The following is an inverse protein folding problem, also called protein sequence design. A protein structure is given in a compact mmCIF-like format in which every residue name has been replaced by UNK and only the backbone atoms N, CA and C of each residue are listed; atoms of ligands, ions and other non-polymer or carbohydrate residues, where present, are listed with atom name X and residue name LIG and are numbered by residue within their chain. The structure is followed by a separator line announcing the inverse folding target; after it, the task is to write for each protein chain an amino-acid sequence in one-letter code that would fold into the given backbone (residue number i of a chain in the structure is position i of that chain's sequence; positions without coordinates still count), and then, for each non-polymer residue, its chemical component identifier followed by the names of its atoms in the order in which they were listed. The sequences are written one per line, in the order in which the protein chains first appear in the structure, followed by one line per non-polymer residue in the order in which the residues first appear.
data_IF_006261774304
#
_entry.id   IF_006261774304
#
_cell.length_a   1.000
_cell.length_b   1.000
_cell.length_c   1.000
_cell.angle_alpha   90.00
_cell.angle_beta   90.00
_cell.angle_gamma   90.00
#
_symmetry.space_group_name_H-M   'P 1'
#
loop_
_entity.id
_entity.type
_entity.pdbx_description
1 polymer ?
#
# COMPACT_ATOMS: atom_id res chain seq x y z
N UNK A 1 -2.71 -78.73 -43.48
CA UNK A 1 -3.74 -79.03 -42.70
C UNK A 1 -3.40 -78.04 -41.35
N UNK A 2 -4.57 -76.87 -41.39
CA UNK A 2 -4.52 -75.68 -40.79
C UNK A 2 -5.13 -75.28 -39.60
N UNK A 3 -4.21 -74.56 -39.04
CA UNK A 3 -3.89 -74.01 -37.48
C UNK A 3 -3.99 -72.32 -37.75
N UNK A 4 -5.55 -71.90 -37.34
CA UNK A 4 -5.58 -70.68 -37.28
C UNK A 4 -4.72 -70.14 -35.94
N UNK A 5 -4.24 -68.95 -35.92
CA UNK A 5 -3.59 -68.18 -34.86
C UNK A 5 -4.61 -67.36 -34.48
N UNK A 6 -4.96 -67.02 -33.11
CA UNK A 6 -6.11 -65.85 -32.92
C UNK A 6 -5.18 -65.28 -32.39
N UNK A 7 -4.84 -64.20 -32.91
CA UNK A 7 -4.58 -63.00 -32.12
C UNK A 7 -4.94 -62.39 -31.00
N UNK A 8 -5.51 -62.24 -29.99
CA UNK A 8 -5.58 -61.56 -29.23
C UNK A 8 -5.14 -60.03 -29.14
N UNK A 9 -5.63 -59.03 -29.12
CA UNK A 9 -5.07 -57.47 -29.03
C UNK A 9 -5.65 -57.07 -28.25
N UNK A 10 -4.94 -56.91 -26.72
CA UNK A 10 -4.74 -56.25 -26.64
C UNK A 10 -5.29 -54.58 -26.13
N UNK A 11 -6.14 -53.90 -25.80
CA UNK A 11 -6.09 -52.80 -26.04
C UNK A 11 -5.63 -52.01 -24.37
N UNK A 12 -4.85 -52.00 -24.34
CA UNK A 12 -4.24 -50.96 -23.06
C UNK A 12 -5.02 -49.56 -23.03
N UNK A 13 -5.54 -49.31 -22.82
CA UNK A 13 -6.17 -47.49 -22.66
C UNK A 13 -5.42 -47.17 -21.74
N UNK A 14 -4.31 -46.54 -22.52
CA UNK A 14 -4.07 -45.41 -20.88
C UNK A 14 -4.96 -44.39 -21.23
N UNK A 15 -5.31 -44.17 -19.67
CA UNK A 15 -5.85 -43.09 -18.97
C UNK A 15 -5.22 -42.17 -18.45
N UNK A 16 -4.56 -41.12 -19.23
CA UNK A 16 -3.91 -39.97 -19.28
C UNK A 16 -4.48 -39.05 -17.93
N UNK A 17 -4.71 -39.31 -16.98
CA UNK A 17 -5.07 -38.37 -16.22
C UNK A 17 -4.27 -37.13 -16.29
N UNK A 18 -5.21 -36.01 -17.00
CA UNK A 18 -4.64 -34.74 -16.71
C UNK A 18 -4.72 -33.74 -15.57
N UNK A 19 -4.11 -34.10 -14.72
CA UNK A 19 -4.01 -33.37 -14.06
C UNK A 19 -3.93 -32.06 -13.88
N UNK A 20 -4.84 -31.52 -14.22
CA UNK A 20 -4.62 -29.73 -14.41
C UNK A 20 -3.84 -29.18 -12.68
N UNK A 21 -3.08 -29.14 -12.40
CA UNK A 21 -2.31 -28.17 -11.72
C UNK A 21 -2.64 -26.84 -12.11
N UNK A 22 -3.51 -26.62 -11.25
CA UNK A 22 -4.02 -24.80 -11.16
C UNK A 22 -3.03 -24.19 -10.31
N UNK A 23 -1.87 -23.92 -10.69
CA UNK A 23 -0.69 -22.90 -9.77
C UNK A 23 -1.37 -21.81 -9.17
N UNK A 24 -1.82 -22.13 -8.65
CA UNK A 24 -2.24 -20.77 -7.73
C UNK A 24 -0.52 -19.63 -7.44
N UNK A 25 -0.54 -18.92 -8.56
CA UNK A 25 0.15 -17.96 -8.52
C UNK A 25 0.47 -17.09 -7.23
N UNK A 26 0.87 -17.38 -6.37
CA UNK A 26 0.93 -16.63 -5.10
C UNK A 26 1.96 -15.30 -5.73
N UNK A 27 1.12 -14.30 -5.65
CA UNK A 27 1.12 -13.17 -6.40
C UNK A 27 2.67 -12.60 -6.11
N UNK A 28 3.88 -12.58 -6.83
CA UNK A 28 4.81 -11.69 -5.98
C UNK A 28 4.51 -10.45 -5.71
N UNK A 29 5.21 -10.31 -4.73
CA UNK A 29 4.96 -8.53 -3.91
C UNK A 29 5.12 -7.72 -5.49
N UNK A 30 4.57 -6.66 -5.29
CA UNK A 30 4.53 -5.88 -6.22
C UNK A 30 5.59 -5.14 -6.37
N UNK A 31 7.14 -4.83 -7.16
CA UNK A 31 7.99 -4.22 -6.46
C UNK A 31 8.24 -2.57 -7.03
N UNK A 32 7.90 -2.15 -6.01
CA UNK A 32 7.60 -0.74 -6.21
C UNK A 32 8.81 0.14 -5.23
N UNK A 33 8.35 1.37 -6.07
CA UNK A 33 9.88 2.32 -5.27
C UNK A 33 9.34 2.34 -3.82
N UNK A 34 9.78 2.37 -2.50
CA UNK A 34 9.75 3.02 -1.59
C UNK A 34 10.60 4.36 -1.03
N UNK A 35 9.39 5.07 -0.05
CA UNK A 35 10.39 6.55 -0.13
C UNK A 35 11.43 6.50 1.71
N UNK A 36 12.58 6.88 1.18
CA UNK A 36 13.32 7.26 2.75
C UNK A 36 12.77 8.98 2.79
N UNK A 37 12.82 9.32 4.65
CA UNK A 37 12.55 10.40 4.93
C UNK A 37 13.15 11.28 4.68
N UNK A 38 12.42 12.73 4.09
CA UNK A 38 13.46 13.83 3.67
C UNK A 38 14.17 14.07 4.79
N UNK A 39 15.17 15.02 4.32
CA UNK A 39 16.56 15.31 4.96
C UNK A 39 16.83 16.74 4.63
N UNK A 40 16.75 18.16 5.22
CA UNK A 40 17.51 19.28 4.96
C UNK A 40 18.83 19.02 3.97
N UNK A 41 18.63 19.94 2.89
CA UNK A 41 20.24 19.66 2.21
C UNK A 41 19.79 19.02 1.03
N UNK A 42 18.65 18.05 0.48
CA UNK A 42 18.54 17.26 -0.77
C UNK A 42 18.55 18.64 -1.98
N UNK A 43 19.36 18.29 -3.28
CA UNK A 43 18.79 19.21 -3.94
C UNK A 43 17.26 19.49 -4.27
N UNK A 44 16.30 19.89 -3.91
CA UNK A 44 15.37 20.49 -4.26
C UNK A 44 14.74 20.40 -5.70
N UNK A 45 15.73 21.13 -6.51
CA UNK A 45 15.52 21.55 -7.63
C UNK A 45 15.20 20.21 -8.88
N UNK A 46 15.79 19.17 -8.01
CA UNK A 46 16.06 17.96 -9.05
C UNK A 46 14.16 17.11 -8.94
N UNK A 47 13.54 17.75 -7.60
CA UNK A 47 12.39 16.78 -7.69
C UNK A 47 11.16 17.24 -8.01
N UNK A 48 10.10 16.68 -8.46
CA UNK A 48 8.92 16.85 -8.44
C UNK A 48 8.45 16.63 -7.20
N UNK A 49 7.42 17.29 -6.24
CA UNK A 49 6.27 17.22 -5.17
C UNK A 49 4.84 17.06 -5.51
N UNK A 50 4.42 16.25 -4.55
CA UNK A 50 2.82 15.75 -4.74
C UNK A 50 2.41 15.60 -3.53
N UNK A 51 1.36 15.58 -3.42
CA UNK A 51 0.55 15.54 -1.86
C UNK A 51 1.10 13.93 -1.60
N UNK A 52 0.82 13.71 0.17
CA UNK A 52 1.15 12.11 0.22
C UNK A 52 -0.16 11.87 0.67
N UNK A 53 -0.57 10.96 -0.36
CA UNK A 53 -2.51 10.70 0.30
C UNK A 53 -2.30 9.54 1.06
N UNK A 54 -2.94 9.45 2.10
CA UNK A 54 -3.83 8.56 3.12
C UNK A 54 -4.42 7.75 2.95
N UNK A 55 -3.64 6.84 1.68
CA UNK A 55 -4.68 5.41 0.96
C UNK A 55 -4.08 4.30 1.19
N UNK A 56 -4.27 3.20 0.38
CA UNK A 56 -3.87 1.96 -0.04
C UNK A 56 -3.52 1.82 -1.18
N UNK A 57 -1.50 1.58 -1.23
CA UNK A 57 -1.04 1.66 -2.01
C UNK A 57 -1.25 0.37 -3.41
N UNK A 58 -2.09 0.71 -4.61
CA UNK A 58 -2.14 -0.09 -5.75
C UNK A 58 -1.38 0.12 -6.45
N UNK A 59 -1.57 -1.16 -7.37
CA UNK A 59 -0.41 -1.17 -8.78
C UNK A 59 -1.74 -1.92 -9.47
N UNK A 60 -1.68 -1.59 -10.99
CA UNK A 60 -2.38 -1.53 -11.78
C UNK A 60 -1.27 -2.50 -12.45
N UNK A 61 -2.10 -3.80 -13.18
CA UNK A 61 -0.89 -4.42 -14.44
C UNK A 61 -1.06 -4.29 -15.49
N UNK A 62 -2.73 -3.19 -15.99
CA UNK A 62 -2.85 -3.41 -17.25
C UNK A 62 -4.66 -4.50 -17.14
N UNK A 63 -4.71 -5.26 -16.24
CA UNK A 63 -6.27 -6.12 -16.61
C UNK A 63 -6.57 -5.92 -14.36
N UNK A 64 -5.45 -5.50 -13.86
CA UNK A 64 -5.86 -6.07 -11.98
C UNK A 64 -5.30 -4.86 -11.39
N UNK A 65 -6.08 -4.42 -10.11
CA UNK A 65 -4.96 -4.04 -9.59
C UNK A 65 -4.85 -5.17 -8.34
N UNK A 66 -3.49 -5.20 -7.72
CA UNK A 66 -2.66 -5.40 -6.74
C UNK A 66 -2.20 -3.91 -5.76
N UNK A 67 -2.09 -5.22 -4.52
CA UNK A 67 -1.47 -4.87 -3.43
C UNK A 67 -0.05 -4.65 -3.22
N UNK A 68 0.42 -3.86 -2.59
CA UNK A 68 1.96 -4.03 -2.37
C UNK A 68 2.51 -5.22 -2.22
N UNK A 69 1.91 -6.08 -1.30
CA UNK A 69 2.05 -7.38 -1.18
C UNK A 69 1.71 -8.32 -2.22
N UNK A 70 1.34 -8.24 -3.32
CA UNK A 70 1.00 -8.76 -4.09
C UNK A 70 -0.55 -9.75 -4.01
N UNK A 71 -1.64 -9.14 -3.19
CA UNK A 71 -3.09 -9.62 -3.43
C UNK A 71 -3.42 -8.74 -4.39
N UNK A 72 -4.70 -9.64 -4.76
CA UNK A 72 -5.21 -8.87 -5.73
C UNK A 72 -6.46 -8.05 -4.92
N UNK A 73 -7.10 -6.76 -5.34
CA UNK A 73 -7.82 -5.92 -5.00
C UNK A 73 -9.49 -6.86 -5.82
N UNK A 74 -10.84 -6.54 -4.98
CA UNK A 74 -11.74 -7.60 -5.89
C UNK A 74 -12.49 -5.96 -6.17
N UNK A 75 -11.82 -5.37 -6.95
CA UNK A 75 -12.92 -4.03 -7.51
C UNK A 75 -13.52 -4.09 -8.60
N UNK A 76 -14.74 -3.51 -8.59
CA UNK A 76 -15.97 -4.27 -9.72
C UNK A 76 -15.44 -3.94 -11.13
N UNK A 77 -15.80 -4.60 -12.12
CA UNK A 77 -15.50 -4.55 -13.69
C UNK A 77 -15.74 -2.84 -13.50
N UNK A 78 -16.51 -2.37 -13.46
CA UNK A 78 -16.95 -1.10 -13.84
C UNK A 78 -16.42 0.05 -13.10
N UNK A 79 -14.91 -0.41 -11.98
CA UNK A 79 -13.78 0.46 -11.81
C UNK A 79 -12.92 0.60 -12.52
N UNK A 80 -12.67 -0.09 -13.35
CA UNK A 80 -11.21 -0.57 -13.74
C UNK A 80 -11.43 -0.80 -15.50
N UNK A 81 -12.73 -0.86 -15.77
CA UNK A 81 -13.30 -1.05 -17.47
C UNK A 81 -12.58 0.19 -18.58
N UNK A 82 -12.42 1.02 -17.74
CA UNK A 82 -11.82 2.13 -18.94
C UNK A 82 -10.36 2.84 -18.12
N UNK A 83 -10.00 1.83 -17.69
CA UNK A 83 -8.52 1.95 -17.20
C UNK A 83 -7.25 1.39 -18.39
N UNK A 84 -6.32 2.40 -18.82
CA UNK A 84 -5.26 1.82 -19.78
C UNK A 84 -5.01 0.31 -19.61
N UNK A 85 -3.88 -0.07 -20.93
CA UNK A 85 -3.87 -1.43 -20.52
C UNK A 85 -2.44 -1.24 -20.13
N UNK A 86 -1.86 -0.15 -19.58
CA UNK A 86 -0.30 0.37 -19.26
C UNK A 86 -0.51 0.14 -17.72
N UNK A 87 0.80 -0.65 -17.21
CA UNK A 87 0.85 -0.29 -15.98
C UNK A 87 0.37 0.99 -15.22
N UNK A 88 0.29 1.28 -14.12
CA UNK A 88 0.28 1.76 -12.93
C UNK A 88 0.72 2.10 -11.92
N UNK A 89 0.81 3.00 -11.08
CA UNK A 89 1.83 3.03 -9.95
C UNK A 89 0.59 3.88 -9.11
N UNK A 90 -0.20 4.37 -7.93
CA UNK A 90 -1.01 4.65 -7.55
C UNK A 90 -1.65 4.35 -6.03
N UNK A 91 -2.17 5.41 -5.81
CA UNK A 91 -2.82 5.20 -3.91
C UNK A 91 -4.51 4.58 -4.77
N UNK A 92 -4.62 3.55 -3.82
CA UNK A 92 -7.02 3.78 -3.84
C UNK A 92 -7.26 4.83 -2.53
N UNK A 93 -8.25 5.84 -2.92
CA UNK A 93 -8.17 6.77 -2.07
C UNK A 93 -9.58 7.26 -2.05
N UNK A 94 -10.10 7.74 -0.97
CA UNK A 94 -11.52 7.76 -0.29
C UNK A 94 -11.87 9.48 -0.11
N UNK A 95 -10.77 10.25 0.32
CA UNK A 95 -10.42 11.67 0.93
C UNK A 95 -9.50 11.63 1.93
N UNK A 96 -9.22 12.24 2.70
CA UNK A 96 -8.24 12.96 3.82
C UNK A 96 -9.10 12.55 4.78
N UNK A 97 -8.72 12.14 5.73
CA UNK A 97 -9.22 11.15 7.15
C UNK A 97 -9.99 10.26 7.01
N UNK A 98 -10.15 9.73 5.54
CA UNK A 98 -11.29 8.26 5.33
C UNK A 98 -10.32 7.26 5.30
N UNK A 99 -9.22 6.81 5.57
CA UNK A 99 -8.51 5.65 5.41
C UNK A 99 -9.22 4.58 6.20
N UNK A 100 -9.91 4.60 7.46
CA UNK A 100 -10.36 3.56 7.55
C UNK A 100 -11.31 2.85 7.08
N UNK A 101 -12.15 3.72 6.78
CA UNK A 101 -13.20 3.66 5.65
C UNK A 101 -13.18 2.82 4.24
N UNK A 102 -12.15 3.44 4.14
CA UNK A 102 -11.36 3.01 2.43
C UNK A 102 -10.46 1.45 2.87
N UNK A 103 -10.06 1.16 3.91
CA UNK A 103 -9.09 0.18 4.04
C UNK A 103 -10.24 -1.38 4.08
N UNK A 104 -11.87 -0.67 4.82
CA UNK A 104 -12.98 -1.56 4.95
C UNK A 104 -13.40 -2.38 3.86
N UNK A 105 -13.46 -0.81 2.71
CA UNK A 105 -14.02 -1.50 1.36
C UNK A 105 -12.68 -1.92 0.19
N UNK A 106 -12.08 -1.72 0.80
CA UNK A 106 -10.52 -2.52 -0.42
C UNK A 106 -10.46 -3.99 0.14
N UNK A 107 -10.56 -4.31 1.34
CA UNK A 107 -9.91 -5.63 1.62
C UNK A 107 -11.38 -6.47 1.92
N UNK A 108 -13.01 -6.18 1.71
CA UNK A 108 -14.07 -6.95 1.67
C UNK A 108 -13.93 -7.45 0.61
N UNK A 109 -14.09 -9.38 0.69
CA UNK A 109 -14.44 -9.78 -0.43
C UNK A 109 -15.40 -9.34 -1.54
N UNK A 110 -16.64 -8.95 -0.85
CA UNK A 110 -17.99 -8.82 -1.26
C UNK A 110 -18.30 -7.52 -0.89
N UNK A 111 -17.73 -6.23 -0.96
CA UNK A 111 -17.76 -5.05 -0.30
C UNK A 111 -19.40 -4.81 -1.66
N UNK A 112 -20.15 -3.72 -0.49
CA UNK A 112 -20.96 -3.49 -1.64
C UNK A 112 -20.29 -2.95 -2.91
N UNK A 113 -21.31 -2.92 -4.32
CA UNK A 113 -20.70 -1.72 -5.44
C UNK A 113 -20.76 -0.52 -5.33
N UNK A 114 -21.70 -0.64 -4.17
CA UNK A 114 -22.22 1.40 -3.79
C UNK A 114 -21.00 2.04 -3.15
N UNK A 115 -19.71 1.40 -2.40
CA UNK A 115 -18.81 1.82 -1.43
C UNK A 115 -17.90 1.90 -2.80
N UNK A 116 -17.36 1.11 -3.56
CA UNK A 116 -16.62 1.85 -4.82
C UNK A 116 -16.53 2.89 -5.64
N UNK A 117 -18.09 3.69 -5.68
CA UNK A 117 -18.67 5.05 -6.31
C UNK A 117 -17.57 5.67 -5.65
N UNK A 118 -17.66 5.87 -4.23
CA UNK A 118 -16.16 7.00 -3.98
C UNK A 118 -15.00 6.98 -3.83
N UNK A 119 -14.79 5.73 -4.41
CA UNK A 119 -12.87 5.31 -4.36
C UNK A 119 -12.06 5.93 -5.60
N UNK A 120 -11.43 6.09 -5.73
CA UNK A 120 -10.45 6.96 -7.16
C UNK A 120 -8.80 5.91 -7.22
N UNK A 121 -8.75 5.91 -8.17
CA UNK A 121 -7.25 5.21 -7.98
C UNK A 121 -6.43 6.72 -8.28
N UNK A 122 -6.15 7.07 -7.65
CA UNK A 122 -4.68 7.81 -7.83
C UNK A 122 -3.36 8.21 -8.07
N UNK A 123 -3.23 7.78 -9.44
CA UNK A 123 -2.39 7.60 -9.79
C UNK A 123 -0.78 8.86 -10.03
N UNK A 124 0.55 8.11 -9.55
CA UNK A 124 1.69 9.41 -9.68
C UNK A 124 2.68 8.49 -9.71
N UNK A 125 2.72 6.96 -10.92
CA UNK A 125 3.90 6.98 -11.48
C UNK A 125 3.52 5.69 -12.33
N UNK A 126 3.89 5.94 -13.69
CA UNK A 126 4.10 4.93 -15.12
C UNK A 126 5.76 3.99 -14.61
N UNK A 127 4.94 2.88 -14.55
CA UNK A 127 6.02 1.36 -14.11
C UNK A 127 7.03 1.24 -15.27
N UNK A 128 7.81 2.16 -16.02
CA UNK A 128 8.68 1.87 -17.37
C UNK A 128 10.10 2.48 -16.59
N UNK A 129 10.51 0.98 -16.66
CA UNK A 129 11.94 0.94 -16.23
C UNK A 129 13.02 1.60 -17.14
N UNK A 130 13.06 1.58 -17.99
CA UNK A 130 14.05 2.48 -19.28
C UNK A 130 14.02 3.86 -19.12
N UNK A 131 12.76 5.00 -18.30
CA UNK A 131 12.60 5.92 -18.07
C UNK A 131 12.73 6.74 -17.26
N UNK A 132 13.17 7.85 -17.06
CA UNK A 132 13.15 8.57 -15.72
C UNK A 132 11.79 9.19 -15.59
N UNK A 133 11.35 9.49 -14.29
CA UNK A 133 10.36 10.21 -14.12
C UNK A 133 9.84 11.48 -14.68
N UNK A 134 10.78 12.38 -15.10
CA UNK A 134 10.22 13.61 -15.77
C UNK A 134 10.06 12.68 -17.58
N UNK A 135 10.39 12.04 -18.12
CA UNK A 135 10.19 11.16 -19.36
C UNK A 135 8.73 10.86 -18.65
N UNK A 136 8.35 10.51 -18.24
CA UNK A 136 7.22 9.26 -17.48
C UNK A 136 6.01 9.88 -17.15
N UNK A 137 6.26 10.98 -16.34
CA UNK A 137 5.08 12.15 -16.08
C UNK A 137 4.87 12.41 -17.00
N UNK A 138 4.89 13.22 -18.45
CA UNK A 138 4.12 13.03 -19.62
C UNK A 138 3.42 12.54 -19.70
N UNK A 139 3.88 11.05 -19.81
CA UNK A 139 2.88 10.16 -20.82
C UNK A 139 2.00 9.56 -19.73
N UNK A 140 2.09 9.56 -18.30
CA UNK A 140 0.96 9.13 -17.37
C UNK A 140 -0.19 10.33 -17.58
N UNK A 141 0.05 11.98 -17.81
CA UNK A 141 -0.52 12.50 -18.10
C UNK A 141 -1.14 12.36 -18.96
N UNK A 142 -1.27 12.05 -19.71
CA UNK A 142 -1.86 11.73 -21.34
C UNK A 142 -2.32 10.49 -21.07
N UNK A 143 -2.38 9.44 -20.37
CA UNK A 143 -2.81 8.33 -20.42
C UNK A 143 -4.00 8.19 -19.50
N UNK A 144 -3.79 9.21 -18.42
CA UNK A 144 -5.17 8.99 -17.52
C UNK A 144 -6.32 10.34 -17.90
N UNK A 145 -5.66 11.75 -18.77
CA UNK A 145 -6.46 12.12 -19.92
C UNK A 145 -7.24 11.61 -20.61
N UNK A 146 -6.94 10.16 -21.57
CA UNK A 146 -7.13 9.50 -22.58
C UNK A 146 -8.43 8.75 -22.06
N UNK A 147 -8.22 8.06 -20.45
CA UNK A 147 -9.24 6.91 -20.47
C UNK A 147 -10.20 7.46 -20.00
N UNK A 148 -10.59 8.68 -19.97
CA UNK A 148 -11.73 9.27 -19.56
C UNK A 148 -12.80 8.98 -18.23
N UNK A 149 -11.90 7.90 -17.63
CA UNK A 149 -12.98 7.28 -16.62
C UNK A 149 -12.77 8.37 -15.31
N UNK A 150 -13.97 8.38 -14.53
CA UNK A 150 -14.49 9.67 -13.46
C UNK A 150 -13.32 8.77 -12.01
N UNK A 151 -13.09 7.43 -12.41
CA UNK A 151 -12.27 7.04 -11.52
C UNK A 151 -11.26 6.71 -11.67
N UNK A 152 -10.06 7.23 -12.11
CA UNK A 152 -8.79 7.66 -12.72
C UNK A 152 -8.37 8.96 -12.28
N UNK A 153 -7.72 9.40 -11.67
CA UNK A 153 -7.13 10.69 -11.45
C UNK A 153 -5.42 10.82 -11.29
N UNK A 154 -5.10 11.71 -11.70
CA UNK A 154 -3.43 11.95 -11.77
C UNK A 154 -3.49 13.04 -10.30
N UNK A 155 -2.64 12.08 -9.32
CA UNK A 155 -2.18 12.75 -8.64
C UNK A 155 -1.18 14.19 -8.78
N UNK A 156 -1.37 15.56 -8.44
CA UNK A 156 -0.85 17.16 -9.18
C UNK A 156 0.75 16.58 -8.38
N UNK A 157 1.80 17.05 -10.03
CA UNK A 157 2.85 16.99 -9.49
C UNK A 157 3.29 17.96 -10.07
N UNK A 158 4.25 19.02 -9.12
CA UNK A 158 4.46 20.41 -9.24
C UNK A 158 6.47 20.52 -8.88
N UNK A 159 6.94 21.55 -9.27
CA UNK A 159 7.95 21.90 -8.68
C UNK A 159 8.46 21.89 -7.17
N UNK A 160 9.14 22.04 -6.44
CA UNK A 160 8.89 22.02 -4.76
C UNK A 160 9.10 23.10 -4.37
N UNK A 161 10.41 24.32 -5.54
CA UNK A 161 10.63 25.61 -5.02
C UNK A 161 11.92 25.08 -3.41
N UNK A 162 11.97 25.98 -2.80
CA UNK A 162 13.19 26.08 -1.98
C UNK A 162 12.21 25.02 -0.39
N UNK A 163 13.16 25.05 0.47
CA UNK A 163 12.96 24.44 1.97
C UNK A 163 12.02 24.82 2.57
N UNK A 164 12.03 26.29 2.63
CA UNK A 164 11.12 27.30 3.76
C UNK A 164 9.52 26.83 2.95
N UNK A 165 9.62 26.93 1.47
CA UNK A 165 8.19 26.79 0.88
C UNK A 165 7.75 25.23 0.53
N UNK A 166 8.57 24.45 0.65
CA UNK A 166 8.55 22.62 0.79
C UNK A 166 7.54 22.90 2.56
N UNK A 167 8.31 23.28 3.10
CA UNK A 167 7.55 22.75 4.92
C UNK A 167 6.43 23.94 5.04
N UNK A 168 6.29 25.18 4.27
CA UNK A 168 4.92 25.61 4.85
C UNK A 168 3.77 25.21 3.77
N UNK A 169 4.21 24.53 2.33
CA UNK A 169 3.32 23.89 1.83
C UNK A 169 2.56 22.13 2.78
N UNK A 170 4.02 21.62 3.02
CA UNK A 170 3.30 20.15 4.04
C UNK A 170 2.33 21.07 5.16
N UNK A 171 2.79 21.82 5.70
CA UNK A 171 2.21 22.39 6.62
C UNK A 171 0.46 22.75 6.31
N UNK A 172 0.31 24.09 5.09
CA UNK A 172 -0.95 23.73 4.86
C UNK A 172 -1.25 22.43 4.36
N UNK A 173 -0.83 21.24 3.79
CA UNK A 173 -1.42 20.13 3.79
C UNK A 173 -2.33 19.47 4.75
N UNK A 174 -1.12 19.36 5.82
CA UNK A 174 -1.20 19.06 6.99
C UNK A 174 -2.76 20.08 7.63
N UNK A 175 -2.88 20.64 7.70
CA UNK A 175 -3.41 21.91 8.35
C UNK A 175 -5.10 21.47 7.79
N UNK A 176 -5.21 20.75 6.23
CA UNK A 176 -6.86 20.73 5.95
C UNK A 176 -6.68 19.17 5.73
N UNK A 177 -5.79 18.36 7.17
CA UNK A 177 -6.21 16.75 7.05
C UNK A 177 -5.07 15.93 6.41
N UNK A 178 -4.39 17.02 5.28
CA UNK A 178 -3.54 15.97 4.78
C UNK A 178 -2.34 14.70 5.43
N UNK A 179 -1.54 14.18 5.09
CA UNK A 179 -1.02 13.36 5.62
C UNK A 179 0.89 14.15 5.12
N UNK A 180 1.08 14.80 4.42
CA UNK A 180 2.33 15.57 4.36
C UNK A 180 2.42 15.74 2.76
N UNK A 181 3.70 15.52 2.19
CA UNK A 181 4.30 15.80 0.81
C UNK A 181 5.07 14.31 0.40
N UNK A 182 5.30 13.88 -0.82
CA UNK A 182 6.64 12.98 -1.61
C UNK A 182 7.00 13.57 -2.47
N UNK A 183 8.24 13.74 -2.44
CA UNK A 183 9.26 14.50 -3.31
C UNK A 183 9.61 12.71 -4.61
N UNK A 184 9.50 13.05 -5.73
CA UNK A 184 10.05 12.37 -6.50
C UNK A 184 11.34 12.84 -7.67
N UNK A 185 12.44 12.06 -7.63
CA UNK A 185 13.57 12.59 -8.30
C UNK A 185 13.58 12.73 -9.79
N UNK A 186 13.18 14.12 -10.62
CA UNK A 186 13.20 13.65 -12.14
C UNK A 186 13.44 12.91 -12.64
N UNK A 187 15.30 12.78 -12.46
CA UNK A 187 16.22 11.66 -13.14
C UNK A 187 15.75 10.52 -13.10
N UNK A 188 14.83 10.22 -12.40
CA UNK A 188 14.93 8.86 -11.55
C UNK A 188 14.13 7.78 -12.56
N UNK A 189 14.73 6.76 -12.87
CA UNK A 189 14.10 5.36 -13.44
C UNK A 189 13.57 4.57 -12.60
N UNK A 190 12.30 3.70 -12.62
CA UNK A 190 11.34 3.41 -12.03
C UNK A 190 12.41 1.73 -11.28
N UNK A 191 12.34 2.26 -10.02
CA UNK A 191 13.54 1.09 -9.49
C UNK A 191 12.61 0.43 -8.05
N UNK A 192 12.64 -0.93 -7.98
CA UNK A 192 11.78 -1.37 -6.70
C UNK A 192 12.75 -0.79 -5.40
N UNK A 193 12.23 -0.84 -4.26
CA UNK A 193 13.19 -0.91 -3.35
C UNK A 193 13.33 0.80 -2.55
N UNK A 194 13.97 0.73 -1.92
CA UNK A 194 14.35 2.40 -0.79
C UNK A 194 15.03 2.94 -1.35
N UNK A 195 15.09 4.42 -1.90
CA UNK A 195 16.11 5.28 -2.24
C UNK A 195 15.89 6.59 -2.29
N UNK A 196 16.72 7.21 -2.46
CA UNK A 196 16.57 9.01 -2.31
C UNK A 196 15.80 9.14 -3.46
N UNK A 197 15.80 8.39 -4.48
CA UNK A 197 14.77 9.07 -5.57
C UNK A 197 13.32 9.15 -5.19
N UNK A 198 13.17 9.05 -4.16
CA UNK A 198 11.47 9.03 -3.68
C UNK A 198 11.35 9.46 -2.11
N UNK A 199 11.25 10.76 -1.70
CA UNK A 199 11.35 11.20 0.00
C UNK A 199 9.51 11.55 0.34
N UNK A 200 9.96 11.33 1.65
CA UNK A 200 8.62 11.62 2.45
C UNK A 200 8.59 13.08 3.16
N UNK A 201 7.84 13.70 2.98
CA UNK A 201 7.92 15.03 4.37
C UNK A 201 7.00 14.71 5.28
N UNK A 202 6.75 14.54 6.11
CA UNK A 202 5.73 15.04 6.65
C UNK A 202 6.16 15.04 8.48
N UNK A 203 5.35 15.65 8.96
CA UNK A 203 5.31 16.31 10.39
C UNK A 203 6.48 15.04 11.70
N UNK A 204 6.23 14.23 11.57
CA UNK A 204 6.47 12.60 12.44
C UNK A 204 6.56 11.58 11.19
N UNK A 205 7.10 11.40 11.66
CA UNK A 205 8.10 9.67 11.09
C UNK A 205 6.76 8.85 11.42
N UNK A 206 6.22 7.82 10.71
CA UNK A 206 5.70 6.28 11.18
C UNK A 206 6.47 4.67 10.99
N UNK A 207 6.07 4.22 11.54
CA UNK A 207 6.72 3.05 11.14
C UNK A 207 5.13 1.62 11.73
N UNK A 208 5.91 0.56 11.30
CA UNK A 208 5.01 -0.97 11.39
C UNK A 208 5.62 -1.25 12.37
N UNK A 209 4.65 -1.89 13.61
CA UNK A 209 5.38 -3.02 14.55
C UNK A 209 4.18 -4.28 14.64
N UNK A 210 4.62 -5.25 14.84
CA UNK A 210 4.09 -6.22 15.41
C UNK A 210 3.02 -6.34 17.10
N UNK A 211 2.36 -6.21 16.83
CA UNK A 211 1.81 -6.45 18.73
C UNK A 211 1.72 -7.91 19.10
N UNK A 212 3.21 -7.83 20.43
CA UNK A 212 3.17 -9.12 21.05
C UNK A 212 2.71 -8.88 22.60
N UNK A 213 2.17 -8.46 22.81
CA UNK A 213 1.47 -8.66 23.74
C UNK A 213 0.55 -7.14 24.35
N UNK A 214 -0.33 -7.10 25.46
CA UNK A 214 -1.18 -6.00 26.38
C UNK A 214 -0.74 -5.61 27.65
N UNK A 215 -0.95 -4.72 27.88
CA UNK A 215 -0.05 -4.07 29.08
C UNK A 215 -1.74 -3.90 29.70
N UNK A 216 -1.59 -3.81 31.23
CA UNK A 216 -3.17 -3.61 31.68
C UNK A 216 -2.62 -2.18 32.19
N UNK A 217 -3.79 -1.11 31.80
CA UNK A 217 -3.94 0.24 32.47
C UNK A 217 -3.76 0.35 34.05
N UNK A 218 -3.66 1.76 34.51
CA UNK A 218 -3.63 1.74 35.66
C UNK A 218 -4.51 3.57 35.71
N UNK A 219 -4.68 3.47 37.16
CA UNK A 219 -5.55 5.00 37.02
C UNK A 219 -6.93 5.20 36.53
N UNK A 220 -7.35 5.84 35.61
CA UNK A 220 -8.40 5.81 34.91
C UNK A 220 -8.60 5.01 34.03
N UNK A 221 -7.37 4.00 33.31
CA UNK A 221 -7.51 3.34 32.30
C UNK A 221 -7.31 1.40 33.19
N UNK A 222 -7.62 1.67 34.62
CA UNK A 222 -7.67 0.38 35.38
C UNK A 222 -8.94 -0.59 34.90
N UNK A 223 -8.49 -1.52 34.68
CA UNK A 223 -9.27 -3.27 33.87
C UNK A 223 -9.26 -2.57 32.33
N UNK A 224 -8.61 -1.81 31.77
CA UNK A 224 -8.73 -1.84 30.11
C UNK A 224 -6.97 -1.50 29.43
N UNK A 225 -6.87 -1.65 28.41
CA UNK A 225 -5.65 -1.93 28.02
C UNK A 225 -4.73 -0.15 28.26
N UNK A 226 -3.33 -0.49 28.90
CA UNK A 226 -2.67 0.63 29.16
C UNK A 226 -1.95 0.85 28.12
N UNK A 227 -1.42 -0.09 27.54
CA UNK A 227 -0.38 0.13 26.64
C UNK A 227 -0.05 -1.57 25.84
N UNK A 228 0.02 -1.13 24.39
CA UNK A 228 0.65 -2.19 23.76
C UNK A 228 2.29 -2.44 23.65
N UNK A 229 2.65 -3.36 23.99
CA UNK A 229 4.07 -4.17 23.63
C UNK A 229 4.25 -4.46 22.33
N UNK A 230 5.05 -4.22 21.37
CA UNK A 230 5.39 -4.11 20.14
C UNK A 230 6.56 -4.01 19.93
N UNK A 231 7.17 -5.23 18.63
CA UNK A 231 8.19 -5.89 17.74
C UNK A 231 8.28 -4.68 16.64
N UNK A 232 9.68 -4.46 16.36
CA UNK A 232 9.94 -4.12 15.33
C UNK A 232 10.32 -5.22 14.30
N UNK A 233 10.81 -4.83 12.50
CA UNK A 233 11.37 -6.08 12.29
C UNK A 233 12.69 -6.15 12.56
N UNK A 234 13.34 -5.62 13.26
CA UNK A 234 14.94 -5.80 13.42
C UNK A 234 14.47 -6.57 14.66
N UNK A 235 13.48 -7.22 15.33
CA UNK A 235 13.04 -7.82 16.47
C UNK A 235 13.26 -6.43 17.99
N UNK A 236 13.87 -5.71 17.81
CA UNK A 236 13.67 -4.75 18.96
C UNK A 236 11.99 -4.76 19.42
N UNK A 237 11.79 -4.52 20.63
CA UNK A 237 10.37 -4.33 21.34
C UNK A 237 10.66 -3.20 22.38
N UNK A 238 9.55 -2.47 22.14
CA UNK A 238 8.99 -1.21 23.11
C UNK A 238 7.37 -1.15 23.49
N UNK A 239 6.93 -0.42 24.24
CA UNK A 239 5.88 -0.27 24.51
C UNK A 239 5.00 1.61 24.15
N UNK A 240 3.97 1.31 23.49
CA UNK A 240 3.13 2.34 22.81
C UNK A 240 2.01 2.42 23.89
N UNK A 241 2.01 3.50 24.50
CA UNK A 241 0.46 3.80 25.47
C UNK A 241 0.33 4.87 24.81
N UNK A 242 0.28 5.53 24.29
CA UNK A 242 -0.48 7.05 23.57
C UNK A 242 -1.46 6.08 22.73
N UNK A 243 -2.34 7.53 21.69
CA UNK A 243 -2.79 7.74 20.29
C UNK A 243 -4.12 6.55 20.60
N UNK A 244 -4.43 6.09 21.59
CA UNK A 244 -5.66 5.25 21.49
C UNK A 244 -6.99 5.56 21.80
N UNK A 245 -8.03 5.41 21.50
CA UNK A 245 -9.06 6.05 22.30
C UNK A 245 -9.74 5.22 22.91
N UNK A 246 -10.83 5.80 23.76
CA UNK A 246 -11.47 4.66 24.85
C UNK A 246 -11.72 3.32 24.74
N UNK A 247 -12.37 3.07 23.10
CA UNK A 247 -12.54 2.27 22.36
C UNK A 247 -11.81 0.84 22.20
N UNK A 248 -10.87 1.67 21.32
CA UNK A 248 -9.72 0.67 21.25
C UNK A 248 -8.94 0.19 22.43
N UNK A 249 -9.29 0.38 23.66
CA UNK A 249 -8.38 0.37 25.27
C UNK A 249 -9.61 -0.74 25.39
N UNK A 250 -10.42 -0.89 25.68
CA UNK A 250 -11.71 -2.03 25.94
C UNK A 250 -11.37 -3.15 24.59
N UNK A 251 -11.31 -2.89 23.43
CA UNK A 251 -11.20 -3.96 22.38
C UNK A 251 -9.62 -3.33 21.99
N UNK A 252 -8.25 -3.62 22.24
CA UNK A 252 -7.67 -3.37 21.89
C UNK A 252 -7.01 -4.32 20.51
N UNK A 253 -6.28 -4.17 19.64
CA UNK A 253 -5.65 -4.95 18.58
C UNK A 253 -5.25 -6.23 19.73
N UNK A 254 -5.31 -7.17 18.95
CA UNK A 254 -4.73 -9.01 19.90
C UNK A 254 -3.46 -8.91 19.53
N UNK A 255 -2.70 -9.72 20.02
CA UNK A 255 -1.38 -10.05 19.76
C UNK A 255 -1.02 -10.45 17.96
N UNK A 256 -0.03 -10.47 17.73
CA UNK A 256 0.09 -10.86 15.72
C UNK A 256 -0.23 -9.27 14.75
N UNK A 257 -1.24 -8.51 15.38
CA UNK A 257 -1.48 -7.41 14.40
C UNK A 257 -0.56 -6.98 14.30
N UNK A 258 -0.40 -6.36 13.13
CA UNK A 258 0.62 -5.38 12.28
C UNK A 258 -0.47 -3.63 13.29
N UNK A 259 0.02 -2.63 13.32
CA UNK A 259 -0.08 -2.03 13.78
C UNK A 259 0.85 -0.52 13.32
N UNK A 260 0.29 0.82 12.53
CA UNK A 260 1.14 2.05 12.18
C UNK A 260 1.25 2.41 13.64
N UNK A 261 2.44 2.85 13.74
CA UNK A 261 2.17 4.38 15.53
C UNK A 261 3.18 5.02 13.94
N UNK A 262 2.98 6.35 14.73
CA UNK A 262 4.03 7.86 14.23
C UNK A 262 4.94 7.83 15.53
N UNK A 263 6.10 8.67 15.46
CA UNK A 263 6.92 9.00 16.02
C UNK A 263 7.92 10.42 15.93
N UNK A 264 8.84 10.45 16.27
CA UNK A 264 9.78 11.57 16.40
C UNK A 264 10.99 11.41 16.92
N UNK A 265 12.18 11.06 15.35
CA UNK A 265 13.27 10.62 16.38
C UNK A 265 13.30 9.62 16.93
N UNK A 266 14.77 9.05 16.93
CA UNK A 266 14.77 7.64 17.96
C UNK A 266 15.55 7.98 19.33
N UNK A 267 15.61 7.19 20.07
CA UNK A 267 16.61 7.30 21.18
C UNK A 267 18.25 6.47 21.02
N UNK A 268 18.78 7.34 21.95
CA UNK A 268 20.49 6.43 21.72
C UNK A 268 20.38 5.33 21.20
N UNK A 269 19.96 4.39 21.28
CA UNK A 269 19.50 2.80 21.45
C UNK A 269 18.52 1.97 20.19
N UNK A 270 18.59 3.54 19.72
CA UNK A 270 17.42 3.54 18.73
C UNK A 270 16.00 2.98 18.15
N UNK A 271 15.35 3.33 19.28
CA UNK A 271 14.14 2.51 19.85
C UNK A 271 13.05 4.59 19.21
N UNK A 272 12.35 3.95 18.71
CA UNK A 272 11.05 5.29 18.43
C UNK A 272 10.92 5.88 19.56
N UNK A 273 10.81 7.50 19.63
CA UNK A 273 10.74 8.34 20.38
C UNK A 273 8.93 9.38 20.56
N UNK A 274 8.44 9.37 21.51
CA UNK A 274 7.13 9.66 21.73
C UNK A 274 6.48 8.64 20.83
N UNK A 275 6.08 7.41 20.67
CA UNK A 275 5.53 6.67 19.80
C UNK A 275 3.87 6.56 20.18
N UNK A 276 3.38 6.92 19.49
CA UNK A 276 1.86 7.15 19.40
C UNK A 276 1.13 6.01 18.75
N UNK A 277 0.16 5.56 18.63
CA UNK A 277 -0.74 4.62 17.78
C UNK A 277 -1.37 5.50 16.93
N UNK A 278 -1.45 4.90 15.51
CA UNK A 278 -2.92 5.09 14.57
C UNK A 278 -3.37 4.97 14.48
N UNK A 279 -3.27 3.13 13.93
CA UNK A 279 -4.08 2.43 13.08
C UNK A 279 -3.61 0.68 13.75
N UNK A 280 -4.72 -0.08 12.91
CA UNK A 280 -4.41 -1.01 12.70
C UNK A 280 -3.96 -1.19 11.33
N UNK A 281 -3.18 -2.44 10.63
CA UNK A 281 -2.24 -2.08 9.51
C UNK A 281 -3.51 -3.28 8.53
N UNK A 282 -4.77 -2.71 8.21
CA UNK A 282 -5.62 -4.12 7.74
C UNK A 282 -6.23 -3.35 6.43
N UNK A 283 -4.71 -3.17 5.37
CA UNK A 283 -4.82 -2.53 4.22
C UNK A 283 -4.75 -3.82 3.02
N UNK A 284 -3.96 -5.02 3.19
CA UNK A 284 -4.41 -5.89 2.33
C UNK A 284 -5.73 -6.53 2.39
N UNK A 285 -5.65 -6.65 1.23
CA UNK A 285 -6.80 -7.47 0.72
C UNK A 285 -7.00 -9.20 1.48
N UNK A 286 -8.05 -9.33 1.82
CA UNK A 286 -8.14 -10.80 2.18
C UNK A 286 -8.35 -11.67 0.99
N UNK A 287 -7.22 -12.77 1.28
CA UNK A 287 -6.94 -13.69 0.51
C UNK A 287 -8.43 -14.61 0.17
N UNK A 288 -8.97 -14.55 -1.57
CA UNK A 288 -10.09 -15.28 -1.32
C UNK A 288 -10.00 -17.10 -1.24
N UNK A 289 -10.55 -17.28 -0.69
CA UNK A 289 -10.89 -18.81 -0.39
C UNK A 289 -11.47 -18.99 -1.22
N UNK A 290 -10.47 -19.72 -2.31
CA UNK A 290 -11.47 -20.68 -3.18
C UNK A 290 -12.00 -21.88 -2.97
N UNK A 291 -13.42 -21.67 -2.45
CA UNK A 291 -14.03 -22.62 -1.95
C UNK A 291 -13.90 -23.86 -3.05
#
# INVERSE_FOLDING_TARGET
MSSILWMKRLVSGLLASLALMTAVALGASAKVPLANVYQQGAPLADYWVSEKLDGVRAYWDGERLWSRRGNPFQAPDWFISEFPPQPLDGELWLGRGQFAQLSGIVRTVRSADADWRSVRFMVFDLPLADQTFDQRLPRLRELVSKAGSPYLALVKQQRPGNHQQLMARRDDVIAVGGEGLMLRRGASVYQAGRSDDLLKVKRFDDAEAIVVGILPGKGKYQGLMGALRVRLADNREFRIGSGFSDAERTDPPPPGSVITFKYSGHTATGLPRFASFMRVRNDEPKAAIVQ
#
